data_IF_510771641474
#
_entry.id   IF_510771641474
#
_cell.length_a   1.000
_cell.length_b   1.000
_cell.length_c   1.000
_cell.angle_alpha   90.00
_cell.angle_beta   90.00
_cell.angle_gamma   90.00
#
_symmetry.space_group_name_H-M   'P 1'
#
loop_
_entity.id
_entity.type
_entity.pdbx_description
1 polymer ?
#
# COMPACT_ATOMS: atom_id res chain seq x y z
N UNK A 1 1.27 -17.50 7.66
CA UNK A 1 2.56 -17.22 6.96
C UNK A 1 2.93 -16.18 8.13
N UNK A 2 4.13 -17.04 7.59
CA UNK A 2 5.18 -16.73 8.02
C UNK A 2 6.44 -16.34 7.11
N UNK A 3 7.72 -15.47 7.59
CA UNK A 3 8.46 -15.26 6.55
C UNK A 3 9.01 -16.74 5.49
N UNK A 4 9.35 -17.73 6.29
CA UNK A 4 9.35 -19.10 5.81
C UNK A 4 8.32 -19.39 4.43
N UNK A 5 7.41 -19.52 5.16
CA UNK A 5 6.36 -19.83 4.35
C UNK A 5 6.39 -18.73 3.13
N UNK A 6 6.58 -17.49 3.01
CA UNK A 6 6.57 -17.14 1.58
C UNK A 6 7.22 -17.21 0.86
N UNK A 7 9.02 -17.35 1.32
CA UNK A 7 10.16 -17.21 0.86
C UNK A 7 9.45 -18.95 -0.06
N UNK A 8 9.00 -20.13 0.15
CA UNK A 8 8.72 -21.38 -0.64
C UNK A 8 7.50 -20.78 -1.45
N UNK A 9 6.48 -20.04 -1.21
CA UNK A 9 5.83 -19.21 -2.05
C UNK A 9 6.39 -18.39 -3.46
N UNK A 10 7.37 -17.69 -3.24
CA UNK A 10 7.93 -16.77 -3.83
C UNK A 10 9.04 -18.18 -5.18
N UNK A 11 9.61 -19.15 -4.59
CA UNK A 11 10.17 -19.98 -5.17
C UNK A 11 9.46 -20.77 -6.02
N UNK A 12 8.63 -20.96 -5.50
CA UNK A 12 7.38 -22.06 -6.70
C UNK A 12 6.87 -20.56 -7.42
N UNK A 13 6.36 -19.45 -7.08
CA UNK A 13 6.47 -18.85 -8.19
C UNK A 13 7.10 -18.30 -9.48
N UNK A 14 8.56 -18.54 -8.76
CA UNK A 14 9.80 -18.57 -9.48
C UNK A 14 9.98 -19.90 -10.83
N UNK A 15 9.34 -20.86 -10.03
CA UNK A 15 9.15 -22.50 -11.21
C UNK A 15 8.24 -22.53 -12.12
N UNK A 16 7.20 -21.34 -11.70
CA UNK A 16 6.20 -21.10 -12.54
C UNK A 16 6.17 -20.09 -13.56
N UNK A 17 6.45 -18.83 -13.18
CA UNK A 17 6.72 -17.76 -14.53
C UNK A 17 7.67 -17.02 -14.64
N UNK A 18 8.77 -17.59 -14.35
CA UNK A 18 10.19 -16.92 -14.22
C UNK A 18 10.51 -17.39 -15.90
N UNK A 19 10.13 -18.19 -16.60
CA UNK A 19 10.48 -18.52 -18.22
C UNK A 19 9.85 -17.20 -18.50
N UNK A 20 9.07 -16.69 -18.45
CA UNK A 20 8.18 -15.63 -19.14
C UNK A 20 8.53 -14.12 -18.70
N UNK A 21 8.36 -14.05 -17.34
CA UNK A 21 8.64 -13.03 -16.62
C UNK A 21 9.88 -12.54 -15.54
N UNK A 22 11.28 -13.13 -15.86
CA UNK A 22 12.37 -13.24 -15.32
C UNK A 22 12.11 -11.76 -14.12
N UNK A 23 12.10 -10.66 -15.17
CA UNK A 23 12.16 -9.51 -14.07
C UNK A 23 11.60 -9.59 -12.66
N UNK A 24 10.25 -9.97 -12.50
CA UNK A 24 9.60 -10.24 -11.42
C UNK A 24 10.03 -10.70 -9.91
N UNK A 25 10.40 -12.30 -10.47
CA UNK A 25 11.37 -12.47 -9.16
C UNK A 25 12.61 -12.41 -9.08
N UNK A 26 13.40 -11.58 -10.00
CA UNK A 26 14.87 -10.48 -9.71
C UNK A 26 14.32 -9.75 -8.80
N UNK A 27 13.19 -8.85 -9.06
CA UNK A 27 13.27 -7.64 -8.15
C UNK A 27 12.52 -8.29 -6.61
N UNK A 28 11.59 -8.94 -6.61
CA UNK A 28 11.47 -9.46 -5.31
C UNK A 28 12.21 -9.98 -4.41
N UNK A 29 13.16 -10.49 -5.58
CA UNK A 29 14.61 -10.80 -4.38
C UNK A 29 15.19 -9.95 -3.77
N UNK A 30 15.51 -8.82 -4.62
CA UNK A 30 16.60 -8.01 -4.77
C UNK A 30 15.94 -6.90 -3.49
N UNK A 31 14.59 -6.76 -3.52
CA UNK A 31 13.94 -6.92 -2.54
C UNK A 31 13.56 -6.60 -0.76
N UNK A 32 13.84 -8.05 -0.85
CA UNK A 32 13.40 -9.18 -0.14
C UNK A 32 13.18 -8.44 1.21
N UNK A 33 14.23 -7.75 1.64
CA UNK A 33 14.95 -7.17 2.85
C UNK A 33 13.55 -6.30 3.61
N UNK A 34 13.34 -5.42 2.74
CA UNK A 34 12.44 -4.56 2.33
C UNK A 34 10.73 -5.00 2.52
N UNK A 35 10.44 -6.06 2.25
CA UNK A 35 9.34 -6.69 1.80
C UNK A 35 8.86 -7.47 3.28
N UNK A 36 9.64 -8.18 3.93
CA UNK A 36 9.78 -9.12 4.63
C UNK A 36 9.39 -8.70 5.85
N UNK A 37 9.86 -7.20 6.65
CA UNK A 37 9.08 -6.28 7.13
C UNK A 37 7.37 -6.36 7.54
N UNK A 38 7.02 -7.22 6.31
CA UNK A 38 5.35 -6.94 6.83
C UNK A 38 5.19 -7.81 8.08
N UNK A 39 5.80 -9.24 7.70
CA UNK A 39 5.76 -10.63 8.23
C UNK A 39 5.82 -10.07 9.94
N UNK A 40 6.57 -9.03 10.44
CA UNK A 40 6.74 -8.82 11.21
C UNK A 40 5.55 -8.02 12.14
N UNK A 41 4.52 -7.80 11.60
CA UNK A 41 3.47 -7.91 11.86
C UNK A 41 2.44 -8.84 12.28
N UNK A 42 1.35 -8.89 12.85
CA UNK A 42 0.60 -9.78 12.92
C UNK A 42 -0.34 -9.91 11.83
N UNK A 43 -1.22 -10.74 11.36
CA UNK A 43 -2.21 -11.10 10.24
C UNK A 43 -3.29 -9.90 10.46
N UNK A 44 -3.96 -9.58 11.35
CA UNK A 44 -4.93 -8.45 11.40
C UNK A 44 -3.96 -7.13 11.30
N UNK A 45 -3.44 -6.65 11.30
CA UNK A 45 -2.40 -5.36 10.98
C UNK A 45 -2.00 -5.79 9.73
N UNK A 46 -1.08 -6.54 9.12
CA UNK A 46 -1.25 -7.08 7.87
C UNK A 46 -2.00 -7.05 6.46
N UNK A 47 -2.98 -7.26 6.86
CA UNK A 47 -4.60 -6.67 6.38
C UNK A 47 -4.72 -5.83 5.91
N UNK A 48 -4.95 -5.09 7.29
CA UNK A 48 -5.42 -3.28 6.96
C UNK A 48 -3.97 -2.61 6.02
N UNK A 49 -3.03 -2.88 6.06
CA UNK A 49 -1.78 -2.32 5.36
C UNK A 49 -1.62 -3.13 3.53
N UNK A 50 -2.12 -4.62 3.37
CA UNK A 50 -1.85 -4.89 2.48
C UNK A 50 -3.21 -4.37 1.15
N UNK A 51 -4.41 -3.86 2.06
CA UNK A 51 -5.36 -2.91 1.03
C UNK A 51 -4.56 -2.12 0.33
N UNK A 52 -4.40 -2.51 -0.88
CA UNK A 52 -3.63 -1.10 -2.09
C UNK A 52 -5.31 -0.29 -2.69
N UNK A 53 -6.44 -1.01 -2.34
CA UNK A 53 -7.14 -0.05 -2.95
C UNK A 53 -7.41 1.36 -2.56
N UNK A 54 -6.81 1.66 -1.51
CA UNK A 54 -6.95 3.43 -1.06
C UNK A 54 -6.06 3.92 -1.84
N UNK A 55 -5.04 3.39 -1.98
CA UNK A 55 -3.53 3.90 -2.83
C UNK A 55 -3.79 4.31 -4.58
N UNK A 56 -4.47 2.62 -4.60
CA UNK A 56 -5.02 2.70 -6.76
C UNK A 56 -6.46 3.49 -6.47
N UNK A 57 -7.01 3.82 -5.81
CA UNK A 57 -8.26 4.69 -5.52
C UNK A 57 -7.97 6.01 -5.77
N UNK A 58 -6.85 6.23 -4.91
CA UNK A 58 -6.13 7.91 -4.97
C UNK A 58 -5.36 8.04 -6.44
N UNK A 59 -4.95 7.01 -7.05
CA UNK A 59 -4.23 6.88 -7.85
C UNK A 59 -4.67 7.37 -9.61
N UNK A 60 -5.76 6.43 -9.14
CA UNK A 60 -6.82 6.26 -10.51
C UNK A 60 -7.42 7.74 -10.42
N UNK A 61 -7.68 8.81 -9.64
CA UNK A 61 -8.16 10.13 -9.60
C UNK A 61 -7.48 10.80 -10.00
N UNK A 62 -6.20 10.89 -9.88
CA UNK A 62 -4.74 11.98 -9.74
C UNK A 62 -4.48 11.35 -11.66
N UNK A 63 -4.55 10.08 -11.81
CA UNK A 63 -4.33 10.06 -13.60
C UNK A 63 -5.37 10.26 -14.05
N UNK A 64 -6.95 10.35 -13.87
CA UNK A 64 -8.25 10.93 -14.24
C UNK A 64 -8.35 12.28 -14.58
N UNK A 65 -7.83 13.22 -13.09
CA UNK A 65 -7.62 14.66 -13.21
C UNK A 65 -6.14 15.18 -14.17
N UNK A 66 -5.14 14.65 -14.62
CA UNK A 66 -3.96 15.08 -15.07
C UNK A 66 -4.08 14.54 -16.65
N UNK A 67 -5.17 13.39 -17.20
CA UNK A 67 -5.30 12.63 -18.33
C UNK A 67 -5.63 13.59 -19.60
N UNK A 68 -6.52 14.98 -19.39
CA UNK A 68 -6.93 15.92 -19.87
C UNK A 68 -6.03 17.21 -20.03
N UNK A 69 -4.84 17.25 -19.41
CA UNK A 69 -3.80 18.02 -19.34
C UNK A 69 -2.32 17.68 -19.91
N UNK A 70 -2.13 18.10 -21.20
CA UNK A 70 -0.82 17.32 -21.46
C UNK A 70 0.63 17.60 -20.98
N UNK A 71 0.30 18.88 -20.58
CA UNK A 71 1.44 20.01 -20.39
C UNK A 71 0.72 20.78 -19.10
N UNK A 72 2.15 20.87 -17.70
CA UNK A 72 1.77 21.81 -16.65
C UNK A 72 2.96 23.16 -17.47
N UNK A 73 2.40 24.11 -17.15
CA UNK A 73 3.43 25.17 -17.33
C UNK A 73 4.26 25.49 -15.92
N UNK A 74 3.77 25.17 -14.77
CA UNK A 74 4.64 25.48 -13.75
C UNK A 74 4.84 23.96 -13.01
N UNK A 75 5.93 24.13 -12.49
CA UNK A 75 5.08 22.65 -10.57
C UNK A 75 4.00 23.18 -9.95
N UNK A 76 3.95 24.19 -9.65
CA UNK A 76 2.91 24.70 -8.70
C UNK A 76 1.31 24.58 -9.60
N UNK A 77 1.64 24.54 -11.01
CA UNK A 77 0.34 24.17 -11.43
C UNK A 77 -0.38 23.11 -11.55
N UNK A 78 0.90 22.13 -11.12
CA UNK A 78 0.72 20.11 -11.17
C UNK A 78 0.09 20.07 -10.35
N UNK A 79 0.74 20.77 -8.81
CA UNK A 79 0.54 20.52 -7.94
C UNK A 79 -0.62 20.98 -7.33
N UNK A 80 -1.20 22.48 -7.90
CA UNK A 80 -2.56 22.81 -7.55
C UNK A 80 -3.56 21.86 -8.04
N UNK A 81 -3.63 21.33 -9.22
CA UNK A 81 -4.46 20.38 -10.16
C UNK A 81 -4.56 18.43 -9.19
N UNK A 82 -3.10 18.57 -8.57
CA UNK A 82 -3.39 17.34 -8.09
C UNK A 82 -4.21 17.56 -6.84
N UNK A 83 -4.08 18.71 -5.61
CA UNK A 83 -4.38 18.94 -4.50
C UNK A 83 -5.78 19.18 -4.81
N UNK A 84 -6.57 19.68 -5.38
CA UNK A 84 -7.97 19.85 -5.78
C UNK A 84 -8.79 18.51 -6.01
N UNK A 85 -7.79 17.58 -6.99
CA UNK A 85 -8.22 16.41 -7.04
C UNK A 85 -8.15 15.44 -6.26
N UNK A 86 -7.65 15.93 -5.20
CA UNK A 86 -7.13 14.95 -3.64
C UNK A 86 -8.21 15.41 -2.62
N UNK A 87 -8.76 16.50 -2.63
CA UNK A 87 -9.46 17.23 -1.84
C UNK A 87 -11.16 17.07 -2.26
N UNK A 88 -11.66 16.98 -3.64
CA UNK A 88 -12.40 15.87 -3.90
C UNK A 88 -12.83 15.09 -3.81
N UNK A 89 -12.00 14.14 -4.15
CA UNK A 89 -12.00 12.64 -3.67
C UNK A 89 -12.35 12.22 -2.13
N UNK A 90 -11.22 13.29 -1.27
CA UNK A 90 -11.82 12.83 0.39
C UNK A 90 -12.98 13.08 0.48
N UNK A 91 -13.63 13.92 0.13
CA UNK A 91 -15.39 13.98 0.63
C UNK A 91 -15.78 12.80 0.64
N UNK A 92 -15.17 11.69 -0.04
CA UNK A 92 -16.19 10.30 -0.40
C UNK A 92 -15.36 9.73 0.81
N UNK A 93 -14.07 10.02 1.25
CA UNK A 93 -14.06 9.06 2.11
C UNK A 93 -14.95 9.08 3.17
N UNK A 94 -16.17 8.70 3.24
CA UNK A 94 -17.17 8.15 4.82
C UNK A 94 -16.35 6.86 5.16
N UNK A 95 -16.06 6.43 4.83
CA UNK A 95 -16.49 4.49 5.03
C UNK A 95 -15.21 4.59 5.80
N UNK A 96 -14.85 3.67 6.63
CA UNK A 96 -13.60 3.20 7.96
C UNK A 96 -13.04 2.39 7.12
N UNK A 97 -11.57 2.12 7.38
CA UNK A 97 -10.89 1.34 6.70
C UNK A 97 -10.96 -0.11 6.88
N UNK A 98 -11.21 -1.13 5.89
CA UNK A 98 -11.70 -2.61 6.38
C UNK A 98 -10.64 -2.97 7.28
N UNK A 99 -11.30 -4.20 8.58
CA UNK A 99 -10.46 -4.46 9.27
C UNK A 99 -9.91 -3.74 10.34
N UNK A 100 -10.45 -2.96 10.41
CA UNK A 100 -9.15 -1.38 11.37
C UNK A 100 -9.70 -2.01 12.72
N UNK A 101 -11.17 -2.01 13.32
CA UNK A 101 -11.08 -2.24 14.09
C UNK A 101 -10.09 -3.15 15.33
N UNK A 102 -9.87 -4.81 13.98
CA UNK A 102 -8.74 -5.83 14.32
C UNK A 102 -7.67 -5.23 14.50
N UNK A 103 -7.11 -4.11 13.82
CA UNK A 103 -6.09 -3.95 13.55
C UNK A 103 -5.23 -3.10 14.60
N UNK A 104 -6.15 -1.84 14.92
CA UNK A 104 -6.16 -0.88 15.84
C UNK A 104 -5.85 -1.71 17.69
N UNK A 105 -6.74 -2.87 18.06
CA UNK A 105 -6.76 -3.78 19.40
C UNK A 105 -5.22 -4.05 18.95
N UNK A 106 -4.44 -4.49 18.05
CA UNK A 106 -3.36 -5.48 17.83
C UNK A 106 -2.47 -4.17 18.33
N UNK A 107 -2.50 -2.94 17.23
CA UNK A 107 -1.46 -2.01 17.29
C UNK A 107 -1.20 -1.50 18.84
N UNK A 108 -2.60 -1.27 19.66
CA UNK A 108 -2.61 -1.06 21.19
C UNK A 108 -1.43 -2.33 21.77
N UNK A 109 -1.89 -3.44 21.72
CA UNK A 109 -1.16 -4.72 22.60
C UNK A 109 0.73 -4.48 22.25
N UNK A 110 1.01 -4.04 20.90
CA UNK A 110 2.18 -4.11 20.25
C UNK A 110 3.15 -2.52 20.69
N UNK A 111 2.02 -1.77 20.34
CA UNK A 111 2.53 0.33 20.27
C UNK A 111 2.05 0.31 21.81
N UNK A 112 2.01 -0.16 22.69
CA UNK A 112 0.76 0.66 23.61
C UNK A 112 1.47 2.19 24.26
N UNK A 113 2.53 2.24 24.35
CA UNK A 113 3.47 3.77 24.38
C UNK A 113 3.27 4.63 23.67
N UNK A 114 3.32 4.15 22.42
CA UNK A 114 2.86 5.13 21.00
C UNK A 114 2.00 5.24 20.74
N UNK A 115 0.28 5.01 21.34
CA UNK A 115 -0.97 5.56 21.41
C UNK A 115 -1.51 5.92 22.36
N UNK A 116 -1.10 5.56 23.43
CA UNK A 116 -1.50 6.65 24.65
C UNK A 116 -2.34 8.06 24.50
N UNK A 117 -1.21 8.95 23.48
CA UNK A 117 -1.45 10.43 23.33
C UNK A 117 -2.67 10.75 22.51
N UNK A 118 -3.23 9.53 21.86
CA UNK A 118 -4.34 9.40 20.45
C UNK A 118 -5.62 8.26 20.70
N UNK A 119 -5.25 7.72 22.04
CA UNK A 119 -6.71 6.96 22.69
C UNK A 119 -7.42 8.19 23.22
#
# INVERSE_FOLDING_TARGET
ATEGEALLALDQLVERWDEKYPQISKSWRAHWQNLNTLFNYPADIRKAIYTTNAIESLNSVIRKAIKKRKLFPTDDSAKKVIFLATQQASKKWTMPVRHWKPALNRFMIEFEERLTDYI
#
